data_IF_737645062300
#
_entry.id   IF_737645062300
#
_cell.length_a   1.000
_cell.length_b   1.000
_cell.length_c   1.000
_cell.angle_alpha   90.00
_cell.angle_beta   90.00
_cell.angle_gamma   90.00
#
_symmetry.space_group_name_H-M   'P 1'
#
loop_
_entity.id
_entity.type
_entity.pdbx_description
1 polymer ?
#
# COMPACT_ATOMS: atom_id res chain seq x y z
N UNK A 1 27.21 18.53 -16.63
CA UNK A 1 26.08 19.15 -16.72
C UNK A 1 25.03 17.38 -16.45
N UNK A 2 24.92 16.97 -15.57
CA UNK A 2 24.41 15.53 -15.42
C UNK A 2 22.92 15.46 -14.99
N UNK A 3 22.48 14.98 -16.47
CA UNK A 3 21.45 15.14 -16.87
C UNK A 3 20.74 13.38 -16.12
N UNK A 4 19.60 13.42 -14.98
CA UNK A 4 19.64 12.63 -13.86
C UNK A 4 18.21 11.92 -14.59
N UNK A 5 18.36 11.47 -15.77
CA UNK A 5 17.26 10.24 -15.96
C UNK A 5 16.80 9.08 -15.21
N UNK A 6 15.80 8.72 -14.96
CA UNK A 6 15.09 7.75 -13.85
C UNK A 6 15.48 6.71 -14.18
N UNK A 7 17.06 6.22 -13.77
CA UNK A 7 17.26 5.10 -13.80
C UNK A 7 16.74 4.10 -12.58
N UNK A 8 15.31 3.32 -12.75
CA UNK A 8 15.32 2.17 -12.02
C UNK A 8 16.16 0.98 -11.66
N UNK A 9 16.96 1.31 -10.85
CA UNK A 9 18.12 0.33 -10.18
C UNK A 9 16.93 -0.70 -9.40
N UNK A 10 17.46 -2.09 -9.72
CA UNK A 10 16.97 -3.29 -8.63
C UNK A 10 18.27 -3.51 -8.28
N UNK A 11 17.79 -3.24 -6.56
CA UNK A 11 18.97 -3.14 -5.46
C UNK A 11 18.45 -4.13 -4.55
N UNK A 12 19.77 -5.16 -4.84
CA UNK A 12 19.49 -6.52 -3.87
C UNK A 12 19.68 -5.87 -2.33
N UNK A 13 19.16 -6.76 -1.49
CA UNK A 13 18.76 -6.74 -0.22
C UNK A 13 20.42 -5.99 1.04
N UNK A 14 21.14 -6.41 0.29
CA UNK A 14 22.73 -6.15 1.33
C UNK A 14 23.42 -4.88 0.37
N UNK A 15 23.22 -4.48 -0.95
CA UNK A 15 23.56 -3.14 -1.54
C UNK A 15 22.09 -2.13 -0.78
N UNK A 16 21.13 -2.31 -0.51
CA UNK A 16 19.70 -1.51 -0.10
C UNK A 16 20.74 -0.66 1.32
N UNK A 17 20.74 -1.64 2.13
CA UNK A 17 21.49 -1.04 3.68
C UNK A 17 22.32 -0.34 3.10
N UNK A 18 23.67 -0.58 2.35
CA UNK A 18 25.26 0.01 2.04
C UNK A 18 24.64 1.31 1.59
N UNK A 19 23.79 1.85 0.44
CA UNK A 19 22.85 2.49 -0.04
C UNK A 19 22.70 3.19 0.68
N UNK A 20 21.38 3.06 1.70
CA UNK A 20 21.01 4.25 2.64
C UNK A 20 21.84 4.41 3.70
N UNK A 21 22.93 3.76 4.28
CA UNK A 21 23.88 4.52 5.22
C UNK A 21 24.66 6.13 4.52
N UNK A 22 25.39 5.52 2.87
CA UNK A 22 25.74 6.69 1.82
C UNK A 22 24.65 7.65 2.32
N UNK A 23 23.43 7.86 1.65
CA UNK A 23 22.47 8.59 1.59
C UNK A 23 22.37 9.20 3.03
N UNK A 24 22.11 8.76 4.00
CA UNK A 24 22.09 8.91 5.70
C UNK A 24 23.57 9.98 5.80
N UNK A 25 24.33 9.59 5.55
CA UNK A 25 25.60 10.52 6.06
C UNK A 25 25.37 11.45 5.22
N UNK A 26 25.64 11.57 3.78
CA UNK A 26 25.42 13.17 2.74
C UNK A 26 24.36 13.52 2.87
N UNK A 27 23.33 13.13 4.18
CA UNK A 27 22.14 14.10 4.69
C UNK A 27 21.29 14.11 2.97
N UNK A 28 20.92 13.52 1.96
CA UNK A 28 20.52 13.62 0.86
C UNK A 28 19.02 13.35 1.06
N UNK A 29 18.13 13.98 0.20
CA UNK A 29 17.00 13.73 0.04
C UNK A 29 16.44 12.36 -1.07
N UNK A 30 15.69 11.20 -0.14
CA UNK A 30 15.22 10.49 -1.19
C UNK A 30 13.90 9.77 -0.83
N UNK A 31 13.44 9.15 -1.39
CA UNK A 31 12.38 8.60 -1.41
C UNK A 31 12.17 6.72 -1.78
N UNK A 32 12.33 5.80 -0.72
CA UNK A 32 12.28 4.68 -1.23
C UNK A 32 11.18 3.77 -1.65
N UNK A 33 11.16 3.38 -2.98
CA UNK A 33 10.30 2.70 -3.94
C UNK A 33 10.28 1.22 -3.61
N UNK A 34 9.30 0.71 -2.83
CA UNK A 34 8.83 -1.05 -2.45
C UNK A 34 9.11 -1.31 -4.00
N UNK A 35 10.23 -2.48 -4.16
CA UNK A 35 9.76 -3.17 -5.74
C UNK A 35 8.46 -4.09 -5.66
N UNK A 36 8.30 -3.94 -6.67
CA UNK A 36 6.79 -4.75 -7.32
C UNK A 36 6.89 -6.41 -6.83
N UNK A 37 7.82 -6.61 -7.02
CA UNK A 37 8.26 -8.47 -6.19
C UNK A 37 8.00 -8.89 -4.96
N UNK A 38 8.29 -7.61 -4.03
CA UNK A 38 7.61 -8.13 -2.47
C UNK A 38 5.96 -7.59 -2.20
N UNK A 39 5.64 -6.94 -3.20
CA UNK A 39 4.15 -6.53 -2.71
C UNK A 39 3.17 -7.78 -2.96
N UNK A 40 1.96 -8.06 -1.31
CA UNK A 40 1.77 -9.12 -1.27
C UNK A 40 0.96 -8.93 -2.96
N UNK A 41 -0.22 -9.76 -3.24
CA UNK A 41 -1.14 -9.86 -4.26
C UNK A 41 -2.44 -9.34 -3.60
N UNK A 42 -3.55 -8.46 -3.87
CA UNK A 42 -4.52 -8.31 -3.25
C UNK A 42 -5.92 -8.75 -3.65
N UNK A 43 -6.43 -9.80 -3.36
CA UNK A 43 -7.81 -10.11 -3.84
C UNK A 43 -8.90 -9.88 -3.21
N UNK A 44 -10.03 -9.87 -3.69
CA UNK A 44 -11.49 -9.84 -2.86
C UNK A 44 -12.00 -11.23 -3.09
N UNK A 45 -12.43 -11.89 -2.39
CA UNK A 45 -13.43 -13.41 -2.35
C UNK A 45 -14.57 -12.50 -1.81
N UNK A 46 -15.56 -12.92 -2.96
CA UNK A 46 -16.91 -12.86 -2.36
C UNK A 46 -17.88 -13.92 -2.85
N UNK A 47 -19.47 -14.02 -2.19
CA UNK A 47 -19.75 -14.97 -2.10
C UNK A 47 -19.94 -15.78 -0.57
N UNK A 48 -19.14 -15.64 -0.23
CA UNK A 48 -18.78 -16.16 1.23
C UNK A 48 -19.97 -15.49 2.18
N UNK A 49 -20.79 -16.33 3.57
CA UNK A 49 -21.97 -15.60 4.31
C UNK A 49 -21.25 -14.73 5.16
N UNK A 50 -21.41 -13.55 5.49
CA UNK A 50 -21.07 -12.61 6.20
C UNK A 50 -21.17 -13.26 7.61
N UNK A 51 -21.21 -14.62 8.40
CA UNK A 51 -21.24 -15.14 9.85
C UNK A 51 -19.59 -16.13 9.34
N UNK A 52 -18.98 -15.52 8.52
CA UNK A 52 -18.05 -16.47 8.15
C UNK A 52 -16.62 -16.03 8.99
N UNK A 53 -16.08 -16.85 10.09
CA UNK A 53 -14.57 -16.57 10.79
C UNK A 53 -13.65 -16.28 9.74
N UNK A 54 -13.11 -14.91 9.40
CA UNK A 54 -11.70 -15.10 9.11
C UNK A 54 -11.06 -16.13 8.72
N UNK A 55 -10.71 -16.26 9.82
CA UNK A 55 -9.92 -17.51 10.80
C UNK A 55 -10.30 -18.49 10.10
N UNK A 56 -11.06 -19.36 9.49
CA UNK A 56 -11.41 -20.33 9.21
C UNK A 56 -10.72 -20.03 7.39
N UNK A 57 -11.01 -18.97 6.90
CA UNK A 57 -10.33 -18.58 5.51
C UNK A 57 -9.06 -18.31 5.61
N UNK A 58 -8.48 -17.93 6.36
CA UNK A 58 -6.58 -18.00 6.38
C UNK A 58 -6.31 -19.62 6.58
N UNK A 59 -7.20 -20.57 7.34
CA UNK A 59 -6.39 -21.72 7.72
C UNK A 59 -7.04 -22.85 6.60
N UNK A 60 -7.87 -22.74 5.32
CA UNK A 60 -8.16 -23.13 4.03
C UNK A 60 -7.31 -23.21 3.57
N UNK A 61 -7.03 -21.70 3.03
CA UNK A 61 -6.02 -21.26 1.96
C UNK A 61 -4.45 -21.37 2.76
N UNK A 62 -4.16 -21.84 3.64
CA UNK A 62 -2.95 -21.92 4.39
C UNK A 62 -2.43 -23.63 3.65
N UNK A 63 -3.73 -23.93 4.16
CA UNK A 63 -3.59 -25.99 4.33
C UNK A 63 -3.29 -25.73 2.62
N UNK A 64 -3.80 -25.16 1.66
CA UNK A 64 -3.09 -25.11 0.18
C UNK A 64 -2.33 -24.45 -0.67
N UNK A 65 -1.42 -23.87 0.66
CA UNK A 65 -0.10 -23.42 0.57
C UNK A 65 0.09 -21.95 0.27
N UNK A 66 -1.04 -21.60 0.05
CA UNK A 66 -1.44 -20.08 0.31
C UNK A 66 -0.61 -19.22 1.59
N UNK A 67 0.09 -18.03 1.52
CA UNK A 67 0.45 -17.55 2.77
C UNK A 67 0.08 -16.02 2.71
N UNK A 68 -1.27 -16.25 3.75
CA UNK A 68 -2.21 -14.92 4.31
C UNK A 68 -1.16 -14.07 4.82
N UNK A 69 -1.20 -12.67 4.63
CA UNK A 69 -0.61 -11.45 5.57
C UNK A 69 -1.17 -11.16 6.10
N UNK A 70 -2.96 -10.79 5.67
CA UNK A 70 -3.86 -9.82 6.40
C UNK A 70 -5.13 -10.46 5.55
N UNK A 71 -6.04 -10.34 6.31
CA UNK A 71 -7.76 -10.54 5.81
C UNK A 71 -8.27 -9.42 6.78
N UNK A 72 -9.25 -9.26 5.92
CA UNK A 72 -10.50 -7.89 6.48
C UNK A 72 -12.05 -8.45 5.59
N UNK A 73 -12.90 -8.42 6.67
CA UNK A 73 -14.18 -9.07 5.93
C UNK A 73 -14.45 -6.96 5.70
N UNK A 74 -15.48 -7.15 4.43
CA UNK A 74 -15.71 -5.71 4.06
C UNK A 74 -17.20 -5.13 4.74
N UNK A 75 -16.98 -3.95 5.34
CA UNK A 75 -18.17 -3.09 5.76
C UNK A 75 -18.89 -2.52 5.05
N UNK A 76 -20.14 -2.33 5.10
CA UNK A 76 -20.77 -0.74 4.73
C UNK A 76 -21.08 -0.14 5.67
N UNK A 77 -20.12 1.07 5.86
CA UNK A 77 -20.12 1.72 6.96
C UNK A 77 -21.52 2.80 6.90
N UNK A 78 -22.49 2.89 6.00
CA UNK A 78 -23.33 3.50 6.00
C UNK A 78 -24.63 2.86 6.67
N UNK A 79 -24.71 1.68 6.20
CA UNK A 79 -25.62 1.05 6.72
C UNK A 79 -25.06 0.09 8.29
N UNK A 80 -24.04 0.20 8.35
CA UNK A 80 -23.48 -0.24 9.72
C UNK A 80 -23.37 -1.75 9.43
N UNK A 81 -23.61 -2.29 7.99
CA UNK A 81 -23.86 -4.14 8.27
C UNK A 81 -22.56 -4.45 7.85
N UNK A 82 -21.87 -5.82 7.84
CA UNK A 82 -20.73 -7.02 7.11
C UNK A 82 -21.45 -6.89 6.03
N UNK A 83 -20.33 -7.50 5.18
CA UNK A 83 -20.73 -7.72 3.70
C UNK A 83 -19.91 -9.15 3.40
N UNK A 84 -20.92 -9.83 2.61
CA UNK A 84 -20.56 -11.30 2.31
C UNK A 84 -19.07 -11.23 1.19
N UNK A 85 -18.03 -10.28 1.69
CA UNK A 85 -17.19 -9.98 0.92
C UNK A 85 -16.02 -9.73 1.59
N UNK A 86 -14.62 -10.26 1.81
CA UNK A 86 -13.82 -10.50 1.81
C UNK A 86 -12.08 -9.94 1.31
N UNK A 87 -11.56 -9.36 1.80
CA UNK A 87 -9.79 -8.19 1.65
C UNK A 87 -9.05 -8.84 2.06
N UNK A 88 -8.36 -9.67 0.93
CA UNK A 88 -7.09 -10.26 1.35
C UNK A 88 -5.58 -9.82 0.99
N UNK A 89 -4.81 -10.01 1.64
CA UNK A 89 -3.39 -9.86 1.44
C UNK A 89 -2.61 -11.05 0.77
N UNK A 90 -2.36 -11.56 -0.21
CA UNK A 90 -1.47 -12.72 -0.28
C UNK A 90 -0.39 -12.92 -0.61
N UNK A 91 0.58 -13.37 0.25
CA UNK A 91 2.33 -13.21 0.30
C UNK A 91 2.80 -13.70 -1.55
N UNK A 92 3.51 -13.26 -2.04
CA UNK A 92 3.89 -13.51 -3.23
C UNK A 92 5.11 -14.55 -3.19
N UNK A 93 4.57 -16.31 -2.74
CA UNK A 93 5.35 -16.79 -2.76
C UNK A 93 4.68 -18.11 -3.32
N UNK A 94 6.02 -18.98 -4.00
CA UNK A 94 5.41 -19.90 -5.38
C UNK A 94 4.49 -19.79 -6.08
N UNK A 95 3.52 -20.22 -6.83
CA UNK A 95 2.68 -20.73 -7.80
C UNK A 95 1.38 -19.48 -6.93
N UNK A 96 1.33 -18.47 -6.16
CA UNK A 96 0.44 -17.71 -5.48
C UNK A 96 -0.75 -16.92 -6.78
N UNK A 97 -0.32 -16.87 -7.65
CA UNK A 97 -1.25 -16.39 -8.62
C UNK A 97 -2.61 -17.15 -8.99
N UNK A 98 -2.11 -18.66 -8.54
CA UNK A 98 -2.97 -19.69 -8.83
C UNK A 98 -4.82 -19.91 -7.72
N UNK A 99 -4.46 -18.48 -7.05
CA UNK A 99 -5.31 -17.94 -6.23
C UNK A 99 -6.39 -17.94 -6.83
N UNK A 100 -6.05 -17.45 -7.61
CA UNK A 100 -7.22 -17.29 -8.77
C UNK A 100 -8.48 -18.13 -10.02
N UNK A 101 -7.59 -19.37 -9.48
CA UNK A 101 -8.53 -20.20 -10.26
C UNK A 101 -9.26 -21.41 -8.75
N UNK A 102 -8.93 -21.04 -7.74
CA UNK A 102 -9.47 -21.12 -7.00
C UNK A 102 -11.04 -21.37 -7.07
N UNK A 103 -12.03 -22.30 -6.75
CA UNK A 103 -13.43 -22.11 -7.29
C UNK A 103 -14.34 -21.89 -5.51
N UNK A 104 -13.82 -22.55 -4.77
CA UNK A 104 -14.50 -22.86 -3.25
C UNK A 104 -13.21 -22.75 -2.07
N UNK A 105 -13.85 -22.00 -1.34
CA UNK A 105 -12.98 -21.43 -0.05
C UNK A 105 -13.69 -21.85 1.13
N UNK A 106 -13.33 -23.06 1.89
CA UNK A 106 -14.42 -22.97 3.35
C UNK A 106 -15.13 -23.89 2.79
N UNK A 107 -15.09 -25.04 1.87
CA UNK A 107 -16.36 -25.59 1.58
C UNK A 107 -17.41 -24.93 0.15
N UNK A 108 -17.42 -23.80 0.81
CA UNK A 108 -18.40 -22.81 -0.43
C UNK A 108 -18.11 -22.41 -1.63
N UNK A 109 -19.18 -22.74 -2.68
CA UNK A 109 -18.54 -21.75 -4.06
C UNK A 109 -17.85 -20.40 -3.79
N UNK A 110 -16.81 -19.64 -4.11
CA UNK A 110 -16.81 -18.25 -4.22
C UNK A 110 -16.45 -17.63 -5.40
N UNK A 111 -16.46 -16.37 -5.28
CA UNK A 111 -15.97 -15.52 -7.00
C UNK A 111 -14.40 -14.89 -5.71
N UNK A 112 -13.50 -15.44 -6.73
CA UNK A 112 -11.84 -14.62 -6.36
C UNK A 112 -11.95 -13.86 -7.75
N UNK A 113 -11.78 -12.27 -7.19
CA UNK A 113 -11.26 -10.97 -8.07
C UNK A 113 -10.16 -10.16 -7.86
N UNK A 114 -9.31 -9.87 -8.42
CA UNK A 114 -8.45 -8.73 -8.34
C UNK A 114 -9.07 -7.21 -7.70
N UNK A 115 -8.61 -7.11 -6.53
CA UNK A 115 -8.61 -6.03 -5.69
C UNK A 115 -8.08 -4.36 -6.43
N UNK A 116 -8.83 -3.76 -7.33
CA UNK A 116 -8.81 -2.55 -7.72
C UNK A 116 -8.75 -2.00 -7.30
N UNK A 117 -7.38 -0.52 -6.80
CA UNK A 117 -8.07 0.63 -5.40
C UNK A 117 -8.44 1.48 -6.71
N UNK A 118 -9.45 2.07 -6.83
CA UNK A 118 -9.33 3.65 -7.32
C UNK A 118 -8.02 4.38 -7.46
N UNK A 119 -8.48 4.78 -8.65
CA UNK A 119 -6.81 5.74 -9.18
C UNK A 119 -7.14 7.35 -8.35
N UNK A 120 -6.48 7.16 -7.14
CA UNK A 120 -6.39 8.47 -6.31
C UNK A 120 -5.55 8.58 -6.12
N UNK A 121 -4.72 9.99 -6.61
CA UNK A 121 -2.80 10.04 -6.08
C UNK A 121 -2.77 10.14 -4.27
N UNK A 122 -2.04 9.15 -3.86
CA UNK A 122 -2.19 8.87 -2.94
C UNK A 122 -1.14 10.61 -2.19
N UNK A 123 -0.93 11.50 -2.05
CA UNK A 123 -0.50 12.35 -1.42
C UNK A 123 0.32 11.89 -0.03
N UNK A 124 1.89 12.11 0.07
CA UNK A 124 2.56 12.31 1.25
C UNK A 124 2.83 13.15 2.11
N UNK A 125 2.63 12.60 3.23
CA UNK A 125 2.18 13.98 4.45
C UNK A 125 3.44 14.44 4.86
N UNK A 126 4.31 14.04 4.31
CA UNK A 126 5.33 14.72 4.87
C UNK A 126 6.28 15.42 3.92
N UNK A 127 6.22 15.27 2.13
CA UNK A 127 7.00 16.29 1.61
C UNK A 127 5.60 17.08 0.78
N UNK A 128 4.46 16.51 1.07
CA UNK A 128 3.26 17.05 0.04
C UNK A 128 2.99 16.40 -1.05
N UNK A 129 4.40 15.79 -1.40
CA UNK A 129 4.55 14.85 -2.90
C UNK A 129 3.30 14.11 -3.32
N UNK A 130 3.40 13.39 -4.40
CA UNK A 130 2.68 12.57 -4.88
C UNK A 130 3.10 11.05 -5.41
N UNK A 131 2.19 9.79 -4.70
CA UNK A 131 2.53 8.47 -5.37
C UNK A 131 3.59 7.53 -4.10
N UNK A 132 3.74 8.16 -2.96
CA UNK A 132 4.48 7.66 -1.99
C UNK A 132 4.38 7.83 -0.78
N UNK A 133 4.21 6.72 0.63
CA UNK A 133 4.06 6.97 1.66
C UNK A 133 4.83 7.74 2.47
N UNK A 134 4.41 8.32 3.53
CA UNK A 134 5.28 9.68 4.38
C UNK A 134 6.39 8.42 4.90
N UNK A 135 5.95 7.44 5.37
CA UNK A 135 7.08 6.45 5.58
C UNK A 135 8.52 5.84 5.36
N UNK A 136 8.04 6.07 3.91
CA UNK A 136 9.01 5.98 2.95
C UNK A 136 9.82 7.35 2.16
N UNK A 137 9.74 8.65 2.76
CA UNK A 137 10.14 9.82 2.68
C UNK A 137 11.04 10.39 3.53
N UNK A 138 12.04 10.12 2.68
CA UNK A 138 13.47 11.20 3.43
C UNK A 138 13.36 12.64 2.83
N UNK A 139 12.27 13.46 2.26
CA UNK A 139 12.48 14.68 2.32
C UNK A 139 12.14 15.51 3.01
N UNK A 140 12.93 17.16 3.09
CA UNK A 140 12.21 17.64 3.31
C UNK A 140 11.01 18.09 4.04
N UNK A 141 10.31 18.31 5.17
CA UNK A 141 8.87 18.33 5.90
C UNK A 141 8.14 19.27 4.51
N UNK A 142 7.34 19.74 3.75
CA UNK A 142 6.38 20.47 3.44
C UNK A 142 4.91 20.56 3.43
N UNK A 143 4.54 21.67 4.35
CA UNK A 143 3.22 22.07 4.21
C UNK A 143 2.26 22.06 3.30
N UNK A 144 0.81 21.01 3.71
CA UNK A 144 0.14 20.90 2.60
C UNK A 144 -0.53 22.55 2.89
N UNK A 145 -0.87 22.98 3.75
CA UNK A 145 -1.49 24.46 3.80
C UNK A 145 -0.89 25.61 3.22
N UNK A 146 0.38 25.89 3.82
CA UNK A 146 0.99 26.76 3.55
C UNK A 146 2.61 26.99 2.82
N UNK A 147 2.95 25.80 2.42
CA UNK A 147 3.86 25.46 1.66
C UNK A 147 5.33 25.56 2.48
N UNK A 148 5.29 26.18 3.56
CA UNK A 148 6.83 26.13 4.58
C UNK A 148 7.45 24.75 4.92
N UNK A 149 8.59 25.03 5.47
CA UNK A 149 9.64 23.57 5.63
C UNK A 149 8.82 23.01 7.30
N UNK A 150 7.69 22.73 7.03
CA UNK A 150 7.13 22.03 8.84
C UNK A 150 6.33 21.06 8.35
N UNK A 151 6.04 20.05 9.38
CA UNK A 151 4.65 19.10 9.18
C UNK A 151 3.42 19.65 9.27
N UNK A 152 2.53 19.23 8.13
CA UNK A 152 1.37 19.72 8.23
C UNK A 152 0.56 20.10 9.71
N UNK A 153 0.85 19.37 10.90
CA UNK A 153 0.18 19.31 12.20
C UNK A 153 0.47 20.81 12.73
N UNK A 154 1.67 20.88 12.57
CA UNK A 154 2.74 22.22 13.50
C UNK A 154 2.61 23.60 12.70
N UNK A 155 1.34 23.48 11.81
CA UNK A 155 0.86 24.52 11.05
C UNK A 155 0.11 25.43 11.71
N UNK A 156 0.30 26.95 11.37
CA UNK A 156 -0.33 27.74 12.17
C UNK A 156 -1.69 28.14 11.62
N UNK A 157 -2.25 27.59 10.14
CA UNK A 157 -3.31 27.45 9.26
C UNK A 157 -3.91 26.44 9.99
N UNK A 158 -5.05 26.74 10.91
CA UNK A 158 -6.07 25.45 11.24
C UNK A 158 -7.28 25.07 10.05
N UNK A 159 -7.80 26.43 9.80
CA UNK A 159 -8.65 25.78 8.81
C UNK A 159 -8.41 24.83 7.28
N UNK A 160 -9.75 24.82 6.97
CA UNK A 160 -9.12 23.80 5.39
C UNK A 160 -9.35 25.05 4.47
N UNK A 161 -8.18 24.67 3.83
CA UNK A 161 -7.87 25.68 2.33
C UNK A 161 -8.50 25.03 0.94
N UNK A 162 -9.01 25.68 0.31
CA UNK A 162 -10.04 25.85 -1.28
C UNK A 162 -8.90 24.55 -1.49
N UNK A 163 -7.45 25.31 -2.62
CA UNK A 163 -6.43 24.88 -2.59
C UNK A 163 -5.76 23.89 -1.98
N UNK A 164 -5.16 22.81 -2.03
CA UNK A 164 -3.87 22.60 -0.97
C UNK A 164 -2.30 22.66 -1.77
N UNK A 165 -1.64 23.16 -1.58
CA UNK A 165 -0.02 23.54 -1.60
C UNK A 165 0.60 22.23 -2.01
N UNK A 166 0.34 21.66 -2.91
CA UNK A 166 1.19 20.19 -3.53
C UNK A 166 2.50 20.68 -4.18
N UNK A 167 3.53 19.68 -3.67
CA UNK A 167 5.00 19.93 -4.03
C UNK A 167 4.72 19.19 -5.79
N UNK A 168 4.84 19.93 -6.37
CA UNK A 168 4.60 19.75 -8.39
C UNK A 168 5.86 18.70 -8.55
N UNK A 169 5.11 17.79 -9.49
CA UNK A 169 6.03 16.74 -9.70
C UNK A 169 7.09 17.57 -10.79
N UNK A 170 8.31 17.07 -10.19
CA UNK A 170 9.33 17.54 -10.99
C UNK A 170 10.06 16.69 -12.32
#
# INVERSE_FOLDING_TARGET
MLSFHRETFIVFEESRVQILAILNEKKAEYILNESSSYRPIKIMIKQLSEDTDPQDIVEDLSSRGYVVNRISQMRNYKLKMLLPMFLLEIKKTGNCKNIYNERNICYFRTKIETYRRKTKAMICYNCSGFYHAARNCHLKPKCIKCGGEHATRDCKIKGKLPVPKMRKLR
#
